data_IF_647798125153
#
_entry.id   IF_647798125153
#
_cell.length_a   1.000
_cell.length_b   1.000
_cell.length_c   1.000
_cell.angle_alpha   90.00
_cell.angle_beta   90.00
_cell.angle_gamma   90.00
#
_symmetry.space_group_name_H-M   'P 1'
#
loop_
_entity.id
_entity.type
_entity.pdbx_description
1 polymer ?
#
# COMPACT_ATOMS: atom_id res chain seq x y z
N UNK A 1 19.24 -2.73 5.84
CA UNK A 1 18.64 -3.82 7.28
C UNK A 1 18.88 -3.00 8.05
N UNK A 2 17.68 -2.26 8.02
CA UNK A 2 16.67 -1.48 9.68
C UNK A 2 16.85 -2.36 10.48
N UNK A 3 17.54 -1.75 12.02
CA UNK A 3 17.27 -2.53 13.19
C UNK A 3 16.29 -1.75 14.15
N UNK A 4 15.46 -2.03 14.34
CA UNK A 4 14.27 -1.28 14.99
C UNK A 4 14.50 -2.05 16.56
N UNK A 5 14.83 -1.09 17.42
CA UNK A 5 14.86 -1.40 18.85
C UNK A 5 14.19 -1.55 19.96
N UNK A 6 12.66 -1.42 19.58
CA UNK A 6 11.98 -1.19 20.69
C UNK A 6 10.30 -2.26 20.86
N UNK A 7 11.46 -3.33 20.96
CA UNK A 7 9.99 -4.14 21.78
C UNK A 7 10.94 -5.41 22.66
N UNK A 8 11.81 -4.78 23.41
CA UNK A 8 12.12 -5.09 24.54
C UNK A 8 11.73 -5.30 25.68
N UNK A 9 10.74 -4.10 26.17
CA UNK A 9 10.66 -3.51 27.40
C UNK A 9 9.30 -3.48 27.60
N UNK A 10 8.31 -4.04 26.93
CA UNK A 10 6.55 -4.11 27.77
C UNK A 10 6.47 -5.79 28.22
N UNK A 11 7.35 -6.06 28.69
CA UNK A 11 6.87 -7.95 29.25
C UNK A 11 6.53 -7.88 30.61
N UNK A 12 6.82 -6.74 31.77
CA UNK A 12 7.02 -7.16 33.31
C UNK A 12 5.45 -5.92 33.76
N UNK A 13 4.73 -6.62 33.52
CA UNK A 13 3.57 -6.12 34.18
C UNK A 13 2.29 -7.18 34.11
N UNK A 14 2.36 -8.56 34.26
CA UNK A 14 1.06 -9.09 33.87
C UNK A 14 0.59 -9.46 35.66
N UNK A 15 -0.54 -9.21 36.07
CA UNK A 15 -1.41 -9.20 37.36
C UNK A 15 -1.03 -10.68 37.69
N UNK A 16 -1.22 -10.98 39.44
CA UNK A 16 -0.40 -12.31 39.45
C UNK A 16 -2.26 -13.17 39.65
N UNK A 17 -1.82 -14.38 38.44
CA UNK A 17 -3.32 -15.42 38.66
C UNK A 17 -3.69 -15.63 39.53
N UNK A 18 -4.96 -15.54 39.33
CA UNK A 18 -5.56 -16.06 40.17
C UNK A 18 -6.13 -17.25 40.32
N UNK A 19 -5.50 -18.24 39.83
CA UNK A 19 -6.02 -19.75 39.97
C UNK A 19 -5.77 -20.36 41.11
N UNK A 20 -7.07 -20.14 42.37
CA UNK A 20 -6.59 -21.26 42.98
C UNK A 20 -8.37 -20.93 44.23
N UNK A 21 -9.12 -20.99 43.41
CA UNK A 21 -10.86 -21.55 43.90
C UNK A 21 -11.08 -23.06 43.88
N UNK A 22 -10.69 -23.75 44.65
CA UNK A 22 -11.24 -25.24 45.52
C UNK A 22 -12.32 -25.66 44.60
N UNK A 23 -12.22 -26.43 43.44
CA UNK A 23 -13.37 -27.03 43.31
C UNK A 23 -14.14 -28.09 44.16
N UNK A 24 -15.72 -27.94 44.54
CA UNK A 24 -16.19 -28.72 45.90
C UNK A 24 -16.38 -30.44 44.62
N UNK A 25 -16.16 -31.22 45.16
CA UNK A 25 -16.31 -32.77 44.80
C UNK A 25 -17.81 -32.78 45.40
N UNK A 26 -18.60 -33.83 44.14
CA UNK A 26 -19.86 -34.47 43.80
C UNK A 26 -19.99 -35.12 43.29
N UNK A 27 -21.01 -36.60 43.87
CA UNK A 27 -20.38 -37.96 42.91
C UNK A 27 -21.35 -38.47 41.87
N UNK A 28 -20.42 -39.77 41.43
CA UNK A 28 -21.15 -40.67 40.65
C UNK A 28 -22.19 -40.87 40.95
N UNK A 29 -22.46 -41.18 39.52
CA UNK A 29 -24.01 -42.15 39.25
C UNK A 29 -23.76 -42.33 37.63
N UNK A 30 -23.42 -43.78 37.70
CA UNK A 30 -23.92 -44.84 36.93
C UNK A 30 -23.88 -44.67 35.07
N UNK A 31 -23.43 -45.29 34.18
CA UNK A 31 -24.06 -45.75 32.87
C UNK A 31 -25.23 -46.32 32.96
N UNK A 32 -26.07 -46.36 31.61
CA UNK A 32 -25.42 -47.28 30.20
C UNK A 32 -26.12 -46.89 29.05
N UNK A 33 -25.00 -47.41 27.98
CA UNK A 33 -25.23 -47.30 26.65
C UNK A 33 -26.65 -47.49 26.00
N UNK A 34 -26.84 -47.30 24.73
CA UNK A 34 -27.60 -47.97 23.74
C UNK A 34 -27.47 -47.06 22.39
N UNK A 35 -27.81 -47.54 21.06
CA UNK A 35 -27.33 -47.47 19.98
C UNK A 35 -28.94 -47.09 19.33
N UNK A 36 -28.72 -46.04 18.06
CA UNK A 36 -29.56 -46.64 16.80
C UNK A 36 -30.69 -45.86 16.88
N UNK A 37 -31.00 -44.96 15.62
CA UNK A 37 -32.14 -44.66 14.79
C UNK A 37 -32.38 -43.92 13.61
N UNK A 38 -32.06 -44.68 12.10
CA UNK A 38 -32.40 -43.36 11.20
C UNK A 38 -33.94 -43.21 11.82
N UNK A 39 -34.28 -42.05 11.03
CA UNK A 39 -35.70 -41.73 10.82
C UNK A 39 -35.79 -40.69 9.67
N UNK A 40 -36.07 -41.18 8.30
CA UNK A 40 -36.89 -40.65 7.33
C UNK A 40 -37.86 -39.34 7.84
N UNK A 41 -37.91 -38.29 7.85
CA UNK A 41 -39.03 -37.38 7.13
C UNK A 41 -38.94 -36.64 6.34
N UNK A 42 -39.77 -36.89 5.39
CA UNK A 42 -40.68 -36.33 4.07
C UNK A 42 -41.24 -35.14 5.07
N UNK A 43 -41.14 -34.20 4.42
CA UNK A 43 -42.32 -33.25 4.80
C UNK A 43 -42.35 -31.99 3.32
N UNK A 44 -43.17 -31.82 2.49
CA UNK A 44 -43.70 -30.23 1.75
C UNK A 44 -43.08 -29.62 0.98
N UNK A 45 -43.10 -29.62 -0.25
CA UNK A 45 -42.89 -28.83 -1.00
C UNK A 45 -44.09 -27.27 -0.93
N UNK A 46 -44.00 -26.25 -0.99
CA UNK A 46 -44.62 -25.14 -1.53
C UNK A 46 -44.60 -24.81 -2.55
N UNK A 47 -45.73 -25.42 -3.28
CA UNK A 47 -46.26 -24.90 -4.64
C UNK A 47 -46.77 -23.65 -4.41
N UNK A 48 -45.35 -22.99 -5.15
CA UNK A 48 -46.12 -21.36 -5.98
C UNK A 48 -46.46 -21.45 -6.88
N UNK A 49 -47.85 -20.90 -6.89
CA UNK A 49 -48.94 -20.65 -7.95
C UNK A 49 -48.57 -19.87 -8.83
N UNK A 50 -47.71 -19.91 -10.16
CA UNK A 50 -46.95 -18.82 -10.88
C UNK A 50 -48.30 -18.50 -11.47
N UNK A 51 -49.11 -16.92 -11.25
CA UNK A 51 -50.05 -16.91 -11.87
C UNK A 51 -49.64 -15.63 -13.10
N UNK A 52 -49.77 -16.72 -14.13
CA UNK A 52 -49.27 -15.46 -15.61
C UNK A 52 -50.00 -14.46 -15.98
N UNK A 53 -49.36 -13.25 -15.44
CA UNK A 53 -49.49 -12.05 -15.83
C UNK A 53 -49.26 -11.71 -17.58
N UNK A 54 -50.05 -11.11 -17.96
CA UNK A 54 -50.16 -10.80 -19.61
C UNK A 54 -48.79 -10.00 -19.32
N UNK A 55 -48.24 -9.97 -20.82
CA UNK A 55 -47.35 -9.62 -22.13
C UNK A 55 -48.19 -8.46 -22.39
N UNK A 56 -47.47 -7.15 -21.62
CA UNK A 56 -47.26 -5.89 -22.36
C UNK A 56 -46.12 -5.40 -23.07
N UNK A 57 -45.85 -4.95 -24.08
CA UNK A 57 -44.52 -4.53 -24.52
C UNK A 57 -44.32 -2.89 -23.50
N UNK A 58 -43.09 -3.18 -23.97
CA UNK A 58 -42.26 -1.90 -24.30
C UNK A 58 -41.61 -0.47 -22.79
N UNK A 59 -40.89 -0.53 -22.50
CA UNK A 59 -39.82 0.85 -21.81
C UNK A 59 -40.08 1.35 -21.50
N UNK A 60 -39.53 1.36 -19.76
CA UNK A 60 -39.27 2.50 -19.37
C UNK A 60 -38.03 1.98 -18.30
N UNK A 61 -37.20 2.86 -17.82
CA UNK A 61 -36.13 2.06 -17.19
C UNK A 61 -36.56 2.41 -15.56
N UNK A 62 -36.66 0.59 -15.32
CA UNK A 62 -36.86 0.60 -14.21
C UNK A 62 -36.71 1.18 -12.69
N UNK A 63 -36.71 2.60 -12.11
CA UNK A 63 -36.31 2.74 -11.23
C UNK A 63 -36.18 2.47 -10.50
N UNK A 64 -35.25 1.87 -9.73
CA UNK A 64 -35.23 1.00 -8.22
C UNK A 64 -34.98 1.77 -7.19
N UNK A 65 -35.56 2.75 -7.01
CA UNK A 65 -35.51 3.92 -5.75
C UNK A 65 -36.45 4.90 -6.15
N UNK A 66 -37.23 4.89 -5.21
CA UNK A 66 -38.47 6.07 -5.12
C UNK A 66 -38.23 7.15 -4.82
N UNK A 67 -37.30 7.99 -5.66
CA UNK A 67 -36.85 8.93 -5.69
C UNK A 67 -38.09 10.46 -6.40
N UNK A 68 -38.55 10.71 -5.59
CA UNK A 68 -40.04 11.17 -5.59
C UNK A 68 -39.40 12.84 -5.88
N UNK A 69 -40.39 13.16 -6.83
CA UNK A 69 -39.52 14.99 -7.29
C UNK A 69 -40.15 15.84 -6.33
N UNK A 70 -40.03 16.11 -5.13
CA UNK A 70 -39.89 17.26 -3.82
C UNK A 70 -38.81 17.14 -3.35
N UNK A 71 -37.83 16.10 -3.36
CA UNK A 71 -36.70 16.11 -2.36
C UNK A 71 -35.71 17.25 -2.26
N UNK A 72 -35.11 17.43 -1.05
CA UNK A 72 -34.31 18.58 -1.01
C UNK A 72 -32.90 18.16 -1.57
N UNK A 73 -32.08 19.10 -1.83
CA UNK A 73 -30.73 17.93 -2.21
C UNK A 73 -30.06 17.32 -0.72
N UNK A 74 -30.62 18.26 0.32
CA UNK A 74 -30.05 18.04 1.75
C UNK A 74 -30.17 16.53 1.87
N UNK A 75 -31.99 16.19 1.98
CA UNK A 75 -32.26 14.86 1.99
C UNK A 75 -31.31 13.76 0.89
N UNK A 76 -30.92 13.99 0.02
CA UNK A 76 -30.14 13.11 -1.29
C UNK A 76 -29.03 12.61 -0.85
N UNK A 77 -28.58 14.22 -0.44
CA UNK A 77 -27.28 13.96 0.67
C UNK A 77 -27.09 12.89 1.87
N UNK A 78 -28.21 12.92 2.59
CA UNK A 78 -28.33 12.05 3.32
C UNK A 78 -28.55 10.58 3.44
N UNK A 79 -29.65 10.53 2.27
CA UNK A 79 -29.46 9.62 1.40
C UNK A 79 -28.52 8.95 1.26
N UNK A 80 -27.70 9.40 0.36
CA UNK A 80 -26.85 8.65 -0.30
C UNK A 80 -25.62 8.15 0.77
N UNK A 81 -25.20 9.35 1.30
CA UNK A 81 -24.24 8.72 2.73
C UNK A 81 -24.65 8.06 3.46
N UNK A 82 -25.90 7.48 3.69
CA UNK A 82 -26.54 6.34 4.50
C UNK A 82 -25.95 4.97 3.48
N UNK A 83 -26.58 5.27 2.17
CA UNK A 83 -26.73 4.09 1.55
C UNK A 83 -24.88 3.30 1.27
N UNK A 84 -24.08 4.42 0.97
CA UNK A 84 -22.65 4.09 1.17
C UNK A 84 -22.17 3.69 2.51
N UNK A 85 -22.73 4.32 4.01
CA UNK A 85 -22.19 3.89 4.96
C UNK A 85 -22.40 2.28 5.24
N UNK A 86 -23.64 1.87 4.40
CA UNK A 86 -24.14 0.09 4.53
C UNK A 86 -23.41 -0.32 3.70
N UNK A 87 -23.00 -0.34 2.57
CA UNK A 87 -22.41 -0.55 1.14
C UNK A 87 -20.90 -1.08 1.89
N UNK A 88 -20.24 -0.25 2.86
CA UNK A 88 -18.83 -0.04 3.57
C UNK A 88 -19.01 -1.32 4.91
N UNK A 89 -20.15 -0.89 5.46
CA UNK A 89 -20.47 -2.27 6.97
C UNK A 89 -20.86 -3.82 6.34
N UNK A 90 -21.68 -3.60 5.21
CA UNK A 90 -21.93 -5.12 4.33
C UNK A 90 -21.49 -4.80 2.85
N UNK A 91 -20.63 -5.46 2.35
CA UNK A 91 -20.28 -5.12 1.08
C UNK A 91 -20.92 -6.47 0.16
N UNK A 92 -21.64 -5.63 -0.91
CA UNK A 92 -22.20 -6.68 -2.10
C UNK A 92 -21.21 -6.02 -3.04
N UNK A 93 -20.01 -7.58 -3.40
CA UNK A 93 -19.28 -7.09 -4.59
C UNK A 93 -20.24 -6.97 -5.91
N UNK A 94 -21.12 -7.70 -5.92
CA UNK A 94 -22.14 -7.97 -7.26
C UNK A 94 -22.87 -6.64 -7.56
N UNK A 95 -23.21 -5.69 -6.09
CA UNK A 95 -24.02 -4.90 -6.43
C UNK A 95 -23.57 -3.64 -6.43
N UNK A 96 -22.44 -3.17 -5.76
CA UNK A 96 -21.57 -2.49 -4.96
C UNK A 96 -21.50 -1.21 -6.50
N UNK A 97 -20.96 -1.75 -7.45
CA UNK A 97 -21.01 -1.06 -8.34
C UNK A 97 -22.46 -0.10 -9.24
N UNK A 98 -23.56 -0.80 -9.34
CA UNK A 98 -24.52 -0.11 -9.96
C UNK A 98 -25.34 0.45 -8.42
N UNK A 99 -25.32 0.69 -7.13
CA UNK A 99 -25.84 0.96 -6.07
C UNK A 99 -25.15 2.23 -6.22
N UNK A 100 -23.58 2.52 -6.44
CA UNK A 100 -22.82 3.62 -6.52
C UNK A 100 -22.83 3.91 -7.84
N UNK A 101 -23.16 3.85 -8.97
CA UNK A 101 -24.03 4.35 -10.07
C UNK A 101 -25.19 5.32 -10.17
N UNK A 102 -26.27 4.65 -9.05
CA UNK A 102 -27.37 4.80 -8.91
C UNK A 102 -27.40 6.51 -7.80
N UNK A 103 -26.37 6.55 -7.29
CA UNK A 103 -26.31 7.62 -5.83
C UNK A 103 -25.68 8.70 -6.72
N UNK A 104 -24.90 8.21 -7.56
CA UNK A 104 -23.91 8.84 -8.25
C UNK A 104 -24.45 10.08 -9.40
N UNK A 105 -25.53 9.13 -9.93
CA UNK A 105 -27.01 9.84 -10.71
C UNK A 105 -28.12 10.91 -9.90
N UNK A 106 -28.24 10.69 -9.00
CA UNK A 106 -29.14 11.10 -8.27
C UNK A 106 -28.27 12.64 -7.85
N UNK A 107 -26.83 12.12 -7.46
CA UNK A 107 -26.05 13.59 -6.56
C UNK A 107 -26.15 14.37 -8.12
N UNK A 108 -25.97 14.13 -9.21
CA UNK A 108 -26.09 14.95 -10.11
C UNK A 108 -27.48 15.40 -10.27
N UNK A 109 -28.41 14.46 -10.40
CA UNK A 109 -29.72 15.17 -10.66
C UNK A 109 -29.97 16.48 -9.74
N UNK A 110 -29.51 16.46 -8.85
CA UNK A 110 -29.23 17.27 -7.43
C UNK A 110 -28.28 18.59 -6.91
N UNK A 111 -27.63 18.78 -7.91
CA UNK A 111 -26.12 19.49 -7.97
C UNK A 111 -24.99 19.31 -6.98
N UNK A 112 -25.09 17.97 -6.43
CA UNK A 112 -24.54 17.50 -5.13
C UNK A 112 -23.34 16.73 -6.28
N UNK A 113 -21.97 17.10 -5.47
CA UNK A 113 -20.70 16.37 -5.97
C UNK A 113 -20.51 14.94 -5.32
N UNK A 114 -20.83 14.09 -5.85
CA UNK A 114 -20.67 11.99 -5.62
C UNK A 114 -19.12 11.80 -5.24
N UNK A 115 -18.31 12.62 -5.89
CA UNK A 115 -16.52 12.92 -5.69
C UNK A 115 -16.68 12.90 -4.07
N UNK A 116 -16.97 14.32 -4.23
CA UNK A 116 -16.75 14.78 -2.35
C UNK A 116 -17.65 14.06 -1.31
N UNK A 117 -18.50 13.44 -1.37
CA UNK A 117 -19.57 12.79 -0.46
C UNK A 117 -18.42 11.63 -0.56
N UNK A 118 -17.60 10.39 -1.06
CA UNK A 118 -16.62 9.54 -0.83
C UNK A 118 -15.84 10.26 -0.38
N UNK A 119 -15.00 11.55 -0.46
CA UNK A 119 -13.94 12.01 0.29
C UNK A 119 -14.11 12.21 1.53
N UNK A 120 -15.62 12.50 1.84
CA UNK A 120 -16.13 12.81 3.64
C UNK A 120 -15.83 11.81 4.47
N UNK A 121 -15.30 12.63 5.92
CA UNK A 121 -15.35 12.03 6.76
C UNK A 121 -16.83 11.86 7.74
N UNK A 122 -17.56 10.82 7.11
CA UNK A 122 -18.73 10.08 7.09
C UNK A 122 -19.18 9.30 7.68
N UNK A 123 -18.04 8.40 8.21
CA UNK A 123 -18.24 6.97 8.52
C UNK A 123 -17.28 6.70 9.88
N UNK A 124 -18.05 7.13 11.37
CA UNK A 124 -17.01 6.64 12.40
C UNK A 124 -15.74 7.48 12.12
N UNK A 125 -15.74 8.78 12.12
CA UNK A 125 -14.59 9.75 11.48
C UNK A 125 -13.34 9.56 10.29
N UNK A 126 -13.97 8.69 9.57
CA UNK A 126 -13.11 8.05 8.71
C UNK A 126 -13.92 8.30 7.41
N UNK A 127 -13.53 8.45 5.98
CA UNK A 127 -13.97 8.07 4.58
C UNK A 127 -14.47 6.90 4.67
N UNK A 128 -15.30 6.49 3.95
CA UNK A 128 -15.89 5.57 3.13
C UNK A 128 -14.63 4.47 2.30
N UNK A 129 -13.43 4.90 2.30
CA UNK A 129 -12.12 4.70 1.15
C UNK A 129 -11.63 3.77 2.40
N UNK A 130 -11.47 4.62 3.66
CA UNK A 130 -10.71 4.08 4.36
C UNK A 130 -11.15 2.58 4.93
N UNK A 131 -12.69 2.79 5.73
CA UNK A 131 -12.97 1.93 5.76
C UNK A 131 -13.40 0.73 4.73
N UNK A 132 -13.61 0.85 3.69
CA UNK A 132 -12.90 -0.58 2.61
C UNK A 132 -12.05 -0.85 2.13
N UNK A 133 -10.86 -0.03 2.91
CA UNK A 133 -9.32 -0.65 2.95
C UNK A 133 -9.26 -1.75 3.93
N UNK A 134 -9.45 -1.05 5.33
CA UNK A 134 -9.84 -2.18 6.38
C UNK A 134 -10.27 -3.18 6.48
N UNK A 135 -11.71 -3.06 6.23
CA UNK A 135 -12.46 -4.19 5.94
C UNK A 135 -12.33 -5.04 4.62
N UNK A 136 -11.32 -4.84 4.09
CA UNK A 136 -10.94 -5.23 2.45
C UNK A 136 -10.18 -7.21 3.37
N UNK A 137 -10.97 -7.68 2.47
CA UNK A 137 -10.22 -9.32 2.74
C UNK A 137 -9.07 -9.33 2.14
N UNK A 138 -7.90 -10.29 2.63
CA UNK A 138 -6.56 -9.90 2.24
C UNK A 138 -6.38 -10.55 1.13
N UNK A 139 -7.07 -11.86 0.47
CA UNK A 139 -6.95 -12.33 -0.94
C UNK A 139 -8.44 -11.97 -1.61
N UNK A 140 -8.40 -11.41 -2.74
CA UNK A 140 -9.79 -11.39 -3.95
C UNK A 140 -9.61 -12.81 -4.32
N UNK A 141 -10.83 -13.36 -3.86
CA UNK A 141 -11.24 -14.99 -4.22
C UNK A 141 -11.30 -15.08 -5.81
N UNK A 142 -11.41 -13.74 -6.77
CA UNK A 142 -11.07 -14.13 -7.83
C UNK A 142 -10.41 -12.77 -8.35
N UNK A 143 -9.28 -12.77 -9.43
CA UNK A 143 -9.12 -11.87 -10.36
C UNK A 143 -10.01 -10.35 -11.01
N UNK A 144 -11.12 -11.26 -11.21
CA UNK A 144 -11.87 -10.53 -12.12
C UNK A 144 -12.94 -9.63 -10.93
N UNK A 145 -12.97 -10.25 -9.77
CA UNK A 145 -14.03 -9.15 -8.87
C UNK A 145 -13.55 -8.10 -8.28
N UNK A 146 -14.48 -6.97 -9.01
CA UNK A 146 -14.69 -5.27 -8.68
C UNK A 146 -14.90 -5.14 -7.70
N UNK A 147 -13.58 -5.45 -6.60
CA UNK A 147 -13.78 -4.53 -5.33
C UNK A 147 -14.42 -3.69 -4.75
N UNK A 148 -15.25 -3.34 -3.71
CA UNK A 148 -15.63 -1.87 -3.07
C UNK A 148 -14.87 -0.74 -3.13
N UNK A 149 -13.71 -1.28 -2.82
CA UNK A 149 -12.52 -0.22 -2.73
C UNK A 149 -11.92 0.55 -4.29
N UNK A 150 -11.92 -0.84 -5.66
CA UNK A 150 -11.81 -0.02 -6.54
C UNK A 150 -13.34 0.65 -7.32
N UNK A 151 -14.60 0.16 -7.08
CA UNK A 151 -15.42 1.35 -7.42
C UNK A 151 -15.93 2.50 -6.71
N UNK A 152 -15.22 2.74 -5.57
CA UNK A 152 -15.05 3.90 -4.49
C UNK A 152 -14.21 4.61 -5.07
N UNK A 153 -13.10 4.08 -5.51
CA UNK A 153 -11.63 5.13 -6.08
C UNK A 153 -12.48 5.89 -7.31
N UNK A 154 -12.79 4.68 -8.18
CA UNK A 154 -13.05 5.35 -9.96
C UNK A 154 -13.87 6.33 -9.55
N UNK A 155 -14.99 6.58 -8.63
CA UNK A 155 -15.68 7.70 -8.26
C UNK A 155 -15.44 8.86 -7.74
N UNK A 156 -14.48 8.95 -6.77
CA UNK A 156 -13.58 9.47 -6.08
C UNK A 156 -13.04 10.68 -6.91
N UNK A 157 -12.03 10.11 -7.68
CA UNK A 157 -11.41 10.82 -8.79
C UNK A 157 -11.87 12.35 -8.94
N UNK A 158 -10.68 13.14 -8.97
CA UNK A 158 -9.59 13.43 -8.33
C UNK A 158 -9.32 12.96 -6.60
N UNK A 159 -8.48 12.19 -6.20
CA UNK A 159 -8.29 12.26 -4.55
C UNK A 159 -7.83 13.80 -4.03
N UNK A 160 -8.44 13.83 -3.00
CA UNK A 160 -7.66 15.01 -2.14
C UNK A 160 -6.37 14.64 -1.49
N UNK A 161 -5.26 14.74 -1.09
CA UNK A 161 -4.44 15.11 -0.08
C UNK A 161 -4.82 14.23 1.32
N UNK A 162 -6.11 14.75 2.14
CA UNK A 162 -6.54 14.58 3.05
C UNK A 162 -7.22 12.90 2.30
N UNK A 163 -7.65 12.81 1.43
CA UNK A 163 -8.51 11.25 1.64
C UNK A 163 -6.99 10.28 1.36
N UNK A 164 -5.43 11.18 0.30
CA UNK A 164 -4.63 9.95 0.48
C UNK A 164 -4.10 9.81 1.81
N UNK A 165 -4.24 10.32 2.46
CA UNK A 165 -3.79 10.55 4.07
C UNK A 165 -4.65 9.48 4.35
N UNK A 166 -5.89 9.61 4.82
CA UNK A 166 -6.66 8.36 5.30
C UNK A 166 -6.58 6.91 4.18
N UNK A 167 -6.38 7.11 3.35
CA UNK A 167 -5.68 5.58 2.63
C UNK A 167 -4.68 5.20 3.14
N UNK A 168 -3.47 6.00 3.59
CA UNK A 168 -2.01 5.68 4.09
C UNK A 168 -2.40 4.77 5.27
N UNK A 169 -3.30 5.81 6.54
CA UNK A 169 -3.39 5.60 7.40
C UNK A 169 -4.16 4.29 7.37
N UNK A 170 -5.73 3.62 6.60
CA UNK A 170 -5.83 2.63 6.76
C UNK A 170 -5.17 1.30 6.17
N UNK A 171 -3.78 1.54 5.12
CA UNK A 171 -2.93 0.24 5.14
C UNK A 171 -1.96 0.66 5.95
N UNK A 172 -1.70 1.85 6.81
CA UNK A 172 -0.97 1.07 8.07
C UNK A 172 -1.79 0.78 8.73
N UNK A 173 -2.80 0.54 9.36
CA UNK A 173 -3.83 0.13 10.42
C UNK A 173 -3.80 -1.07 10.05
N UNK A 174 -3.83 -2.47 8.37
CA UNK A 174 -4.21 -3.31 8.20
C UNK A 174 -2.70 -4.07 8.01
N UNK A 175 -1.19 -3.22 8.53
CA UNK A 175 -0.47 -3.09 7.90
C UNK A 175 0.09 -4.02 6.56
N UNK A 176 -1.23 -3.96 5.30
CA UNK A 176 -0.80 -4.23 3.90
C UNK A 176 -0.32 -3.76 3.30
N UNK A 177 0.90 -4.24 3.38
CA UNK A 177 2.19 -3.54 1.54
C UNK A 177 1.60 -4.00 1.05
N UNK A 178 1.28 -5.10 0.11
CA UNK A 178 0.28 -5.33 -1.15
C UNK A 178 -0.16 -4.47 -1.77
N UNK A 179 -1.61 -4.71 -0.94
CA UNK A 179 -2.90 -3.74 -1.38
C UNK A 179 -1.85 -1.74 -1.67
N UNK A 180 -1.22 -1.33 -0.65
CA UNK A 180 -0.74 -0.42 -0.32
C UNK A 180 0.28 0.21 -1.88
N UNK A 181 1.15 -0.92 -2.09
CA UNK A 181 1.43 -0.78 -3.49
C UNK A 181 0.93 -0.74 -4.60
N UNK A 182 -0.52 -1.42 -4.31
CA UNK A 182 -1.58 -1.55 -5.82
C UNK A 182 -2.26 -0.71 -5.66
N UNK A 183 -2.10 0.49 -4.87
CA UNK A 183 -2.98 1.62 -4.34
C UNK A 183 -2.18 2.88 -5.23
N UNK A 184 -0.73 2.59 -5.10
CA UNK A 184 0.21 4.14 -5.62
C UNK A 184 0.36 3.57 -7.19
N UNK A 185 0.44 2.26 -7.39
CA UNK A 185 0.15 2.38 -9.09
C UNK A 185 -1.56 2.74 -9.60
N UNK A 186 -1.70 3.23 -8.99
CA UNK A 186 -3.45 3.46 -9.51
C UNK A 186 -3.04 4.68 -10.18
N UNK A 187 -3.60 5.70 -10.74
CA UNK A 187 -3.68 7.22 -11.65
C UNK A 187 -4.35 8.40 -10.65
N UNK A 188 -5.47 7.50 -10.09
CA UNK A 188 -5.78 7.88 -8.34
C UNK A 188 -5.55 8.31 -7.23
N UNK A 189 -4.45 8.01 -7.10
CA UNK A 189 -3.54 8.17 -5.74
C UNK A 189 -2.06 8.85 -6.06
N UNK A 190 -1.61 8.57 -6.98
CA UNK A 190 -0.03 9.04 -7.71
C UNK A 190 -0.12 9.38 -8.80
N UNK A 191 -0.95 10.69 -9.01
CA UNK A 191 -0.83 11.25 -10.58
C UNK A 191 0.72 11.15 -11.37
N UNK A 192 0.90 10.74 -12.17
CA UNK A 192 2.40 10.77 -13.15
C UNK A 192 2.69 12.62 -13.27
N UNK A 193 3.64 13.29 -12.98
CA UNK A 193 3.38 14.67 -13.66
C UNK A 193 3.49 14.55 -15.10
N UNK A 194 2.47 15.04 -15.43
CA UNK A 194 2.55 15.28 -17.24
C UNK A 194 4.10 15.35 -17.86
N UNK A 195 4.90 16.23 -16.92
CA UNK A 195 6.27 16.39 -17.48
C UNK A 195 7.06 14.86 -17.36
N UNK A 196 6.88 13.92 -16.52
CA UNK A 196 7.66 12.75 -16.41
C UNK A 196 6.76 12.04 -17.14
N UNK A 197 5.52 11.88 -17.76
CA UNK A 197 5.06 11.06 -18.58
C UNK A 197 5.35 11.19 -20.86
N UNK A 198 5.98 12.76 -20.57
CA UNK A 198 6.18 13.57 -21.90
C UNK A 198 7.99 12.58 -21.60
N UNK A 199 8.54 12.98 -21.01
CA UNK A 199 10.04 12.98 -20.55
C UNK A 199 10.57 11.37 -20.68
N UNK A 200 9.52 10.54 -19.92
CA UNK A 200 10.36 9.19 -19.24
C UNK A 200 9.25 8.27 -20.55
N UNK A 201 7.96 8.48 -20.96
CA UNK A 201 7.21 7.86 -21.84
C UNK A 201 6.12 7.40 -21.30
N UNK A 202 4.99 6.91 -22.14
CA UNK A 202 3.73 6.41 -21.04
C UNK A 202 3.65 5.20 -20.60
N UNK A 203 5.17 4.77 -21.22
CA UNK A 203 5.14 2.85 -20.24
C UNK A 203 6.47 2.49 -19.83
N UNK A 204 6.95 3.63 -18.34
CA UNK A 204 7.48 3.43 -17.50
C UNK A 204 6.65 2.05 -16.91
N UNK A 205 7.92 1.10 -16.17
CA UNK A 205 7.82 -0.12 -15.78
C UNK A 205 7.21 0.44 -14.10
N UNK A 206 6.44 0.00 -13.54
CA UNK A 206 6.16 0.66 -12.04
C UNK A 206 7.45 -0.25 -11.26
N UNK A 207 7.68 0.83 -10.41
CA UNK A 207 9.03 0.64 -9.44
C UNK A 207 8.21 -0.84 -8.55
N UNK A 208 8.64 -1.61 -8.29
CA UNK A 208 9.04 -2.78 -7.14
C UNK A 208 10.05 -2.72 -5.79
N UNK A 209 8.81 -2.99 -5.10
CA UNK A 209 9.02 -2.84 -3.56
C UNK A 209 8.58 -3.84 -2.57
N UNK A 210 9.52 -4.56 -2.59
CA UNK A 210 9.64 -5.60 -1.55
C UNK A 210 10.10 -5.90 -0.15
N UNK A 211 9.08 -6.61 0.89
CA UNK A 211 9.15 -5.77 2.11
C UNK A 211 9.61 -7.23 2.72
N UNK A 212 10.74 -7.48 3.48
CA UNK A 212 10.81 -8.72 4.22
C UNK A 212 11.44 -8.62 5.60
N UNK A 213 10.51 -8.93 6.65
CA UNK A 213 10.75 -9.32 7.97
C UNK A 213 12.15 -10.02 8.36
N UNK A 214 12.87 -9.67 8.83
CA UNK A 214 14.62 -10.37 9.88
C UNK A 214 14.16 -11.21 10.37
N UNK A 215 13.72 -13.12 11.23
CA UNK A 215 13.11 -13.53 12.30
C UNK A 215 14.33 -13.29 13.29
N UNK A 216 15.34 -13.20 12.39
CA UNK A 216 16.40 -13.26 13.97
C UNK A 216 16.73 -11.84 14.44
N UNK A 217 16.11 -10.54 14.22
CA UNK A 217 16.26 -9.40 14.80
C UNK A 217 14.93 -9.11 15.11
N UNK A 218 14.51 -8.33 16.21
CA UNK A 218 13.26 -7.49 16.76
C UNK A 218 13.59 -6.69 15.98
N UNK A 219 12.59 -6.21 15.79
CA UNK A 219 12.16 -5.38 14.82
C UNK A 219 12.86 -4.82 13.73
N UNK A 220 14.14 -5.51 12.64
CA UNK A 220 14.35 -5.70 11.60
C UNK A 220 14.00 -6.05 10.59
N UNK A 221 13.95 -5.23 9.64
CA UNK A 221 13.78 -5.50 8.05
C UNK A 221 14.77 -5.52 7.04
N UNK A 222 14.19 -5.95 6.00
CA UNK A 222 15.15 -5.93 4.90
C UNK A 222 13.90 -5.71 3.45
N UNK A 223 13.83 -4.28 3.15
CA UNK A 223 13.54 -3.67 1.47
C UNK A 223 14.56 -3.69 0.24
N UNK A 224 13.44 -4.39 -0.60
CA UNK A 224 14.57 -4.53 -1.96
C UNK A 224 13.39 -3.58 -2.85
N UNK A 225 14.21 -2.91 -3.60
CA UNK A 225 13.99 -1.87 -4.46
C UNK A 225 14.21 -2.38 -5.83
N UNK A 226 13.49 -2.13 -6.75
CA UNK A 226 13.47 -2.33 -8.28
C UNK A 226 13.33 -0.97 -8.96
N UNK A 227 14.13 -0.16 -9.10
CA UNK A 227 13.56 1.29 -9.81
C UNK A 227 13.89 1.25 -11.31
N UNK A 228 13.06 0.93 -12.38
CA UNK A 228 13.50 1.24 -13.66
C UNK A 228 13.83 1.97 -14.01
N UNK A 229 14.97 2.37 -15.23
CA UNK A 229 15.21 3.24 -15.93
C UNK A 229 15.83 4.80 -15.01
N UNK A 230 16.70 3.87 -13.88
CA UNK A 230 16.58 5.13 -12.47
C UNK A 230 17.52 5.82 -13.15
N UNK A 231 18.25 5.94 -13.75
CA UNK A 231 19.57 7.25 -13.70
C UNK A 231 18.66 8.30 -14.81
N UNK A 232 18.32 7.77 -15.85
CA UNK A 232 17.49 8.65 -16.81
C UNK A 232 15.83 8.96 -15.60
N UNK A 233 15.61 8.68 -15.26
CA UNK A 233 14.97 9.38 -13.82
C UNK A 233 15.06 10.44 -13.03
N UNK A 234 16.31 10.07 -12.62
CA UNK A 234 17.27 10.85 -12.04
C UNK A 234 17.33 12.06 -12.23
N UNK A 235 18.11 11.80 -13.90
CA UNK A 235 18.41 12.95 -14.76
C UNK A 235 16.53 14.05 -15.31
N UNK A 236 16.01 13.08 -15.31
CA UNK A 236 14.33 14.41 -16.06
C UNK A 236 13.97 14.74 -14.23
N UNK A 237 13.23 13.76 -13.80
CA UNK A 237 12.42 14.32 -12.90
C UNK A 237 13.21 14.56 -11.25
N UNK A 238 14.97 14.77 -11.45
CA UNK A 238 15.36 14.90 -9.97
C UNK A 238 15.21 14.00 -8.86
N UNK A 239 13.90 13.47 -8.65
CA UNK A 239 14.10 13.09 -7.79
C UNK A 239 13.11 12.24 -8.06
N UNK A 240 13.34 10.31 -6.86
CA UNK A 240 12.41 9.28 -6.96
C UNK A 240 12.12 8.97 -5.73
N UNK A 241 10.86 8.91 -5.57
CA UNK A 241 10.30 8.44 -3.96
C UNK A 241 9.68 6.85 -3.98
N UNK A 242 9.90 6.39 -3.01
CA UNK A 242 9.88 5.14 -3.02
C UNK A 242 8.96 5.25 -1.30
N UNK A 243 7.76 4.85 -1.38
CA UNK A 243 6.40 4.60 0.29
C UNK A 243 6.49 3.48 0.17
N UNK A 244 6.25 2.83 1.28
CA UNK A 244 6.79 1.56 1.81
C UNK A 244 6.15 1.50 3.06
N UNK A 245 5.36 -0.14 3.72
CA UNK A 245 5.11 -0.29 5.15
C UNK A 245 6.05 -1.73 5.69
N UNK A 246 7.01 -1.05 6.39
CA UNK A 246 7.20 -1.98 7.60
C UNK A 246 7.14 -1.71 8.74
N UNK A 247 7.10 -2.66 9.48
CA UNK A 247 6.92 -3.08 10.63
C UNK A 247 6.03 -1.67 11.68
N UNK A 248 4.72 -1.94 10.76
CA UNK A 248 3.67 -0.82 11.59
C UNK A 248 3.91 0.88 11.51
N UNK A 249 5.09 0.88 10.36
CA UNK A 249 5.56 1.86 9.87
C UNK A 249 5.49 2.69 8.46
N UNK A 250 4.90 3.67 8.26
CA UNK A 250 4.93 4.24 6.84
C UNK A 250 6.42 4.91 6.47
N UNK A 251 6.97 4.42 5.20
CA UNK A 251 8.52 4.81 5.58
C UNK A 251 8.63 5.53 4.03
N UNK A 252 9.42 6.80 3.55
CA UNK A 252 9.55 7.07 2.64
C UNK A 252 11.10 6.80 2.04
N UNK A 253 11.64 6.71 1.48
CA UNK A 253 12.80 6.65 0.81
C UNK A 253 12.85 7.30 -1.00
N UNK A 254 13.78 8.85 -0.17
CA UNK A 254 14.18 9.38 -2.10
C UNK A 254 15.29 9.11 -2.38
N UNK A 255 15.72 9.21 -3.77
CA UNK A 255 16.77 9.67 -4.13
C UNK A 255 16.88 11.20 -5.38
N UNK A 256 17.53 12.31 -4.73
CA UNK A 256 17.40 13.26 -5.24
C UNK A 256 18.48 14.13 -5.19
N UNK A 257 18.78 15.37 -6.49
CA UNK A 257 19.43 15.82 -6.81
C UNK A 257 19.33 17.56 -5.77
N UNK A 258 20.23 17.76 -5.33
CA UNK A 258 20.63 18.68 -4.67
C UNK A 258 20.44 20.05 -5.44
N UNK A 259 19.02 20.62 -5.65
CA UNK A 259 18.76 21.86 -6.22
C UNK A 259 19.62 23.27 -5.76
N UNK A 260 19.23 24.79 -7.07
CA UNK A 260 19.67 25.60 -5.70
C UNK A 260 19.04 26.50 -5.04
N UNK A 261 17.74 26.14 -5.25
CA UNK A 261 16.25 26.74 -5.01
C UNK A 261 16.51 26.11 -3.21
N UNK A 262 16.78 24.95 -2.67
CA UNK A 262 17.19 24.31 -1.78
C UNK A 262 18.55 24.57 -0.95
N UNK A 263 19.26 25.90 -1.53
CA UNK A 263 20.27 25.76 -0.58
C UNK A 263 20.67 26.40 0.22
N UNK A 264 20.92 26.10 1.09
CA UNK A 264 21.23 25.87 2.74
C UNK A 264 21.63 26.99 2.93
N UNK A 265 21.76 27.97 2.44
CA UNK A 265 22.29 29.65 2.18
C UNK A 265 20.98 30.32 2.89
N UNK A 266 19.80 29.41 2.60
CA UNK A 266 18.40 30.50 3.09
C UNK A 266 17.76 30.07 3.89
N UNK A 267 17.97 28.57 4.64
CA UNK A 267 18.06 28.18 5.87
C UNK A 267 19.31 27.98 7.07
N UNK A 268 19.23 28.57 7.91
CA UNK A 268 20.30 29.18 9.04
C UNK A 268 19.77 28.04 9.89
N UNK A 269 19.13 27.13 9.62
CA UNK A 269 19.47 25.33 10.82
C UNK A 269 20.00 24.15 10.08
N UNK A 270 20.14 24.34 8.67
CA UNK A 270 20.53 23.51 7.38
C UNK A 270 22.11 23.57 7.54
N UNK A 271 22.97 23.98 8.67
CA UNK A 271 24.63 24.49 8.57
C UNK A 271 25.43 23.60 8.50
N UNK A 272 24.91 22.08 8.93
CA UNK A 272 25.80 21.21 9.07
C UNK A 272 26.60 20.43 8.04
N UNK A 273 25.82 20.32 6.74
CA UNK A 273 25.91 19.70 5.89
C UNK A 273 25.84 20.94 4.04
N UNK A 274 26.40 21.52 3.98
CA UNK A 274 26.54 22.04 2.67
C UNK A 274 27.53 21.21 1.67
N UNK A 275 26.10 20.41 1.07
CA UNK A 275 25.88 19.45 -0.30
C UNK A 275 26.78 20.37 -1.46
N UNK A 276 27.34 20.02 -2.29
CA UNK A 276 27.31 20.91 -3.39
C UNK A 276 26.05 20.68 -4.29
N UNK A 277 25.87 21.86 -4.79
CA UNK A 277 24.74 21.80 -5.88
C UNK A 277 24.51 20.86 -7.29
N UNK A 278 23.58 20.18 -7.28
CA UNK A 278 23.79 18.94 -8.45
C UNK A 278 24.32 17.47 -7.61
N UNK A 279 24.56 17.41 -6.68
CA UNK A 279 24.80 16.20 -6.03
C UNK A 279 23.89 15.38 -5.73
N UNK A 280 23.60 14.11 -5.88
CA UNK A 280 22.74 13.03 -5.57
C UNK A 280 22.63 12.63 -4.09
N UNK A 281 21.54 12.66 -3.31
CA UNK A 281 21.47 12.64 -1.93
C UNK A 281 20.35 11.31 -2.27
N UNK A 282 20.55 10.33 -0.96
CA UNK A 282 19.76 9.56 -0.77
C UNK A 282 18.77 10.06 0.62
N UNK A 283 17.53 10.16 1.04
CA UNK A 283 16.74 10.63 2.25
C UNK A 283 15.67 9.42 2.63
N UNK A 284 15.69 8.93 4.04
CA UNK A 284 15.09 8.17 4.36
C UNK A 284 14.13 8.53 5.78
N UNK A 285 12.72 8.49 5.21
CA UNK A 285 11.91 9.22 6.36
C UNK A 285 10.73 8.62 6.98
N UNK A 286 9.71 9.34 7.84
CA UNK A 286 8.70 8.56 8.05
C UNK A 286 7.46 9.21 7.27
N UNK A 287 6.56 8.68 7.17
CA UNK A 287 5.53 9.55 6.48
C UNK A 287 4.16 9.36 7.39
N UNK A 288 3.23 10.96 7.53
CA UNK A 288 2.29 10.45 8.65
C UNK A 288 1.40 9.53 9.00
N UNK A 289 1.33 9.33 10.38
CA UNK A 289 0.89 8.29 11.14
C UNK A 289 1.54 7.38 12.24
N UNK A 290 2.61 7.44 11.59
CA UNK A 290 4.00 6.28 12.07
C UNK A 290 4.37 7.14 13.45
N UNK A 291 4.30 6.39 14.21
CA UNK A 291 5.30 6.42 15.47
C UNK A 291 6.99 6.95 14.90
N UNK A 292 7.18 7.67 16.04
CA UNK A 292 8.26 8.07 15.47
C UNK A 292 9.50 6.91 16.36
N UNK A 293 10.80 6.95 15.80
CA UNK A 293 12.00 5.55 15.99
C UNK A 293 12.95 5.88 15.94
N UNK A 294 13.84 5.14 16.44
CA UNK A 294 15.11 5.53 16.18
C UNK A 294 15.72 4.56 14.84
N UNK A 295 16.41 5.20 13.84
CA UNK A 295 16.94 4.38 12.73
C UNK A 295 18.33 3.93 12.63
N UNK A 296 19.00 2.74 12.44
CA UNK A 296 20.13 2.14 12.12
C UNK A 296 20.08 1.12 10.79
N UNK A 297 20.42 2.33 9.79
CA UNK A 297 19.54 1.16 8.56
C UNK A 297 21.01 1.29 8.11
N UNK A 298 21.43 0.31 6.76
CA UNK A 298 22.36 0.31 5.70
C UNK A 298 21.59 0.12 4.12
N UNK A 299 21.86 0.86 3.31
CA UNK A 299 21.37 0.85 1.96
C UNK A 299 23.15 -0.16 1.48
N UNK A 300 22.53 -1.20 0.27
CA UNK A 300 23.25 -1.11 -0.15
C UNK A 300 22.80 -1.45 -2.19
N UNK A 301 23.30 -0.60 -3.26
CA UNK A 301 23.31 -0.71 -4.43
C UNK A 301 24.01 -1.59 -5.02
N UNK A 302 23.50 -2.46 -5.65
CA UNK A 302 24.08 -4.12 -6.09
C UNK A 302 23.73 -3.42 -7.63
N UNK A 303 24.80 -3.70 -8.59
CA UNK A 303 24.46 -3.69 -10.01
C UNK A 303 23.90 -4.95 -10.53
N UNK A 304 22.65 -4.87 -11.27
CA UNK A 304 22.14 -6.21 -11.90
C UNK A 304 23.12 -6.50 -13.15
N UNK A 305 23.91 -7.42 -12.90
CA UNK A 305 24.45 -8.66 -13.74
C UNK A 305 23.23 -9.02 -14.70
N UNK A 306 23.41 -9.01 -15.63
CA UNK A 306 22.08 -9.50 -16.29
C UNK A 306 22.54 -11.17 -16.20
N UNK A 307 21.51 -11.54 -15.09
CA UNK A 307 21.52 -13.53 -15.18
C UNK A 307 22.09 -13.69 -16.67
N UNK A 308 23.15 -14.71 -16.90
CA UNK A 308 23.49 -14.64 -18.44
C UNK A 308 22.18 -15.71 -18.87
N UNK A 309 21.66 -15.61 -19.56
CA UNK A 309 20.14 -16.37 -19.61
C UNK A 309 20.34 -18.12 -20.08
N UNK A 310 20.08 -18.59 -18.92
CA UNK A 310 20.63 -20.31 -18.60
C UNK A 310 19.99 -20.77 -20.35
N UNK A 311 21.25 -21.31 -20.87
CA UNK A 311 21.07 -21.61 -21.79
C UNK A 311 20.00 -22.90 -21.96
N UNK A 312 18.68 -22.31 -22.87
CA UNK A 312 17.43 -23.26 -22.95
C UNK A 312 17.89 -24.83 -23.47
N UNK A 313 17.75 -25.65 -22.67
CA UNK A 313 17.94 -27.30 -22.87
C UNK A 313 17.66 -27.86 -24.43
N UNK A 314 17.16 -27.10 -25.52
CA UNK A 314 16.40 -27.77 -26.47
C UNK A 314 17.63 -26.97 -27.24
N UNK A 315 18.29 -27.63 -27.39
CA UNK A 315 18.93 -27.63 -29.15
C UNK A 315 20.18 -28.55 -28.73
N UNK A 316 20.14 -29.64 -28.91
CA UNK A 316 21.59 -30.75 -29.10
C UNK A 316 22.40 -30.12 -30.19
N UNK A 317 23.32 -29.58 -30.20
CA UNK A 317 24.44 -29.49 -30.87
C UNK A 317 25.58 -30.31 -31.12
N UNK A 318 25.43 -31.00 -32.74
CA UNK A 318 26.16 -32.42 -32.46
C UNK A 318 28.05 -31.68 -32.46
N UNK A 319 28.57 -33.14 -31.92
CA UNK A 319 29.88 -33.55 -30.82
C UNK A 319 30.65 -33.08 -31.67
N UNK A 320 31.09 -31.73 -32.00
CA UNK A 320 32.44 -31.35 -32.88
C UNK A 320 33.76 -31.05 -31.69
N UNK A 321 34.35 -32.19 -31.36
CA UNK A 321 35.21 -32.84 -30.63
C UNK A 321 36.77 -31.96 -31.34
N UNK A 322 37.33 -31.04 -30.68
CA UNK A 322 38.74 -30.61 -30.43
C UNK A 322 38.62 -28.93 -30.29
N UNK A 323 38.23 -28.36 -29.31
CA UNK A 323 38.34 -26.60 -29.61
C UNK A 323 38.82 -26.35 -27.98
N UNK A 324 40.20 -26.74 -27.63
CA UNK A 324 40.69 -26.07 -26.11
C UNK A 324 40.22 -24.79 -25.89
N UNK A 325 39.00 -25.08 -24.74
CA UNK A 325 38.85 -23.97 -24.15
C UNK A 325 39.77 -23.26 -23.43
N UNK A 326 40.36 -21.52 -23.64
CA UNK A 326 40.68 -20.78 -22.56
C UNK A 326 40.14 -20.66 -21.68
N UNK A 327 41.11 -20.59 -20.58
CA UNK A 327 40.80 -19.71 -19.14
C UNK A 327 39.81 -18.70 -18.92
N UNK A 328 38.37 -19.05 -18.97
CA UNK A 328 38.21 -17.83 -18.32
C UNK A 328 38.32 -16.91 -17.62
N UNK A 329 39.09 -15.57 -17.19
CA UNK A 329 39.63 -15.01 -15.97
C UNK A 329 38.61 -14.48 -15.24
N UNK A 330 38.49 -15.22 -14.07
CA UNK A 330 38.01 -14.72 -13.05
C UNK A 330 37.90 -12.73 -12.95
N UNK A 331 36.47 -12.43 -13.52
CA UNK A 331 36.37 -10.49 -13.29
C UNK A 331 36.45 -10.42 -11.58
N UNK A 332 37.20 -9.98 -10.89
CA UNK A 332 37.15 -9.21 -9.52
C UNK A 332 35.52 -8.71 -9.72
N UNK A 333 35.17 -8.84 -8.74
CA UNK A 333 33.71 -8.42 -8.64
C UNK A 333 33.92 -6.80 -8.03
N UNK A 334 32.79 -6.39 -8.96
CA UNK A 334 32.68 -4.93 -8.53
C UNK A 334 32.28 -4.67 -7.62
N UNK A 335 33.31 -3.51 -6.78
CA UNK A 335 33.08 -2.92 -5.99
C UNK A 335 31.36 -2.33 -5.39
N UNK A 336 30.86 -2.40 -3.85
CA UNK A 336 29.32 -2.85 -3.53
C UNK A 336 28.91 -1.12 -3.28
N UNK A 337 28.17 0.17 -3.73
CA UNK A 337 27.84 0.59 -3.30
C UNK A 337 27.14 0.97 -1.94
N UNK A 338 27.92 1.44 -0.75
CA UNK A 338 27.06 1.00 0.61
C UNK A 338 27.27 2.54 1.63
N UNK A 339 25.68 2.64 1.62
CA UNK A 339 25.45 3.74 2.58
C UNK A 339 25.55 3.87 3.84
N UNK A 340 25.24 4.40 5.20
CA UNK A 340 24.58 4.40 6.18
C UNK A 340 23.69 5.39 6.45
N UNK A 341 22.39 5.03 6.71
CA UNK A 341 21.49 5.74 6.96
C UNK A 341 21.11 5.69 8.59
N UNK A 342 21.48 6.59 9.78
CA UNK A 342 21.29 6.34 10.94
C UNK A 342 21.05 7.91 11.50
N UNK A 343 20.12 7.92 12.31
CA UNK A 343 19.38 8.93 13.53
C UNK A 343 20.55 8.90 14.58
N UNK A 344 20.64 10.28 14.90
CA UNK A 344 21.71 11.11 15.76
C UNK A 344 21.07 11.08 16.81
N UNK A 345 21.21 12.26 17.60
CA UNK A 345 20.33 12.22 19.27
C UNK A 345 19.13 12.23 19.11
N UNK A 346 18.45 12.64 18.40
CA UNK A 346 17.10 12.56 18.05
C UNK A 346 16.32 11.33 17.49
N UNK A 347 15.05 11.23 17.97
CA UNK A 347 14.04 9.93 16.71
C UNK A 347 13.64 10.44 15.58
N UNK A 348 13.43 9.70 14.26
CA UNK A 348 13.26 9.99 13.42
C UNK A 348 11.52 10.24 13.42
N UNK A 349 10.95 11.17 13.21
CA UNK A 349 9.44 11.51 12.96
C UNK A 349 9.17 12.17 12.06
N UNK A 350 7.66 11.61 11.60
CA UNK A 350 6.41 11.90 10.67
C UNK A 350 6.87 13.88 10.65
N UNK A 351 6.37 14.48 9.37
CA UNK A 351 6.48 15.67 8.76
C UNK A 351 5.30 16.11 10.01
N UNK A 352 5.63 16.87 10.89
CA UNK A 352 4.81 17.41 11.23
C UNK A 352 4.61 18.91 11.30
N UNK A 353 3.78 19.52 10.33
CA UNK A 353 3.71 21.32 9.85
C UNK A 353 3.97 21.63 11.32
N UNK A 354 5.10 22.96 11.80
CA UNK A 354 5.50 23.72 12.35
C UNK A 354 6.46 22.95 13.03
N UNK A 355 6.82 21.92 13.44
CA UNK A 355 7.85 21.46 13.90
C UNK A 355 9.26 21.47 13.26
N UNK A 356 10.11 21.67 13.92
CA UNK A 356 11.59 21.98 13.70
C UNK A 356 12.69 20.13 13.70
N UNK A 357 11.57 18.77 14.43
CA UNK A 357 12.32 17.87 14.42
C UNK A 357 12.62 17.21 12.77
N UNK A 358 13.56 16.79 12.32
CA UNK A 358 13.77 16.13 11.49
C UNK A 358 13.13 15.04 11.44
N UNK A 359 12.55 15.52 9.98
CA UNK A 359 11.74 14.21 9.12
C UNK A 359 12.42 13.53 8.30
N UNK A 360 13.83 13.44 7.98
CA UNK A 360 14.49 12.63 7.21
C UNK A 360 15.74 12.44 7.35
N UNK A 361 16.51 11.41 7.13
CA UNK A 361 17.87 11.09 7.18
C UNK A 361 18.40 11.24 5.66
N UNK A 362 19.18 12.68 5.68
CA UNK A 362 19.64 12.76 4.62
C UNK A 362 21.48 12.48 4.03
N UNK A 363 21.59 11.42 3.45
CA UNK A 363 23.23 11.15 3.18
C UNK A 363 23.77 11.06 1.65
N UNK A 364 24.48 11.79 1.61
CA UNK A 364 24.93 12.29 -0.19
C UNK A 364 25.43 10.86 -0.40
N UNK A 365 25.14 10.77 -2.00
CA UNK A 365 25.93 9.33 -2.58
C UNK A 365 27.25 9.47 -2.64
N UNK A 366 28.19 10.88 -2.88
CA UNK A 366 29.31 10.57 -2.85
C UNK A 366 30.22 10.48 -1.35
N UNK A 367 29.25 9.96 -0.57
CA UNK A 367 30.16 9.33 0.91
C UNK A 367 29.89 7.96 1.31
N UNK A 368 29.66 7.31 -0.49
CA UNK A 368 29.91 5.59 -0.74
C UNK A 368 31.36 6.26 -1.78
N UNK A 369 32.60 5.55 -1.76
CA UNK A 369 33.50 5.52 -3.00
C UNK A 369 32.92 5.12 -4.27
N UNK A 370 32.05 4.61 -4.34
CA UNK A 370 31.39 4.62 -5.69
C UNK A 370 30.14 4.89 -5.80
N UNK A 371 29.78 5.99 -5.18
CA UNK A 371 28.34 6.38 -5.27
C UNK A 371 28.59 7.65 -6.75
N UNK A 372 29.51 8.34 -6.83
CA UNK A 372 29.52 8.84 -7.59
C UNK A 372 29.25 7.89 -9.38
N UNK A 373 29.91 7.05 -9.59
CA UNK A 373 29.55 6.35 -10.58
C UNK A 373 28.05 5.93 -11.13
N UNK A 374 27.28 6.02 -10.21
CA UNK A 374 25.93 6.41 -10.89
C UNK A 374 25.29 7.55 -11.36
N UNK A 375 26.06 8.66 -10.96
CA UNK A 375 26.05 10.09 -11.29
C UNK A 375 26.45 10.36 -12.97
N UNK A 376 27.25 9.30 -13.19
CA UNK A 376 28.21 9.18 -14.92
C UNK A 376 28.21 8.15 -15.05
N UNK A 377 27.01 8.03 -16.56
CA UNK A 377 27.54 7.12 -17.29
C UNK A 377 28.61 6.83 -18.54
N UNK A 378 29.24 5.90 -18.78
CA UNK A 378 30.31 5.97 -19.57
C UNK A 378 29.07 6.23 -21.22
N UNK A 379 29.47 7.32 -22.18
CA UNK A 379 29.21 8.04 -23.23
C UNK A 379 29.65 6.57 -24.37
#
# INVERSE_FOLDING_TARGET
MIVDKYLADLNTDAPPSYDDLVSPQEPSSSQPSSPFASSSQSHVDPTLQIKKLSTKKSKGPTSWFPFTASRTAKEVRITVLNLIRDLVKHPFPAASPAILDSCAEACVTHGISFASLLQQKSVEDHTPIYWAIVKRPAEPTSPTEHDLLTALLTRAAPLTESTVSEMRLACLVTNDQVLFQRLRLSPAFSPLSGTDEILLGANIPPDMIRVEDVASGVGAFIVTFEVPLFQRRMRISRRIVLEFIARGRMWSFSFSTVLPENDPKNDPNVRANKKPVGSWVVALGLLEHSPSTWVDSRLTIVEHSPSTPTPSLIDTPIPDASRPSLPRKKSKPNPTISLRLKTGSSQLAPPIPKTEMPSEIVVPLSDSLMGQSLQYEYV
#
